data_IF_592138394431
#
_entry.id   IF_592138394431
#
_cell.length_a   1.000
_cell.length_b   1.000
_cell.length_c   1.000
_cell.angle_alpha   90.00
_cell.angle_beta   90.00
_cell.angle_gamma   90.00
#
_symmetry.space_group_name_H-M   'P 1'
#
loop_
_entity.id
_entity.type
_entity.pdbx_description
1 polymer ?
#
# COMPACT_ATOMS: atom_id res chain seq x y z
N UNK A 1 16.35 -5.46 -7.43
CA UNK A 1 17.92 -5.66 -7.05
C UNK A 1 18.90 -4.53 -6.44
N UNK A 2 18.85 -3.44 -7.72
CA UNK A 2 19.63 -2.89 -7.85
C UNK A 2 18.95 -1.05 -7.22
N UNK A 3 17.97 -1.42 -7.68
CA UNK A 3 16.94 0.17 -6.99
C UNK A 3 17.73 1.01 -8.47
N UNK A 4 17.54 0.62 -9.88
CA UNK A 4 17.30 1.57 -10.94
C UNK A 4 16.53 1.97 -11.28
N UNK A 5 15.87 2.89 -11.71
CA UNK A 5 14.71 3.40 -12.35
C UNK A 5 14.47 2.59 -13.76
N UNK A 6 13.31 1.90 -13.58
CA UNK A 6 12.90 0.88 -14.73
C UNK A 6 12.95 1.39 -16.14
N UNK A 7 12.72 2.40 -16.08
CA UNK A 7 12.10 2.86 -17.77
C UNK A 7 13.63 3.38 -18.11
N UNK A 8 14.82 3.45 -18.02
CA UNK A 8 15.92 3.54 -18.05
C UNK A 8 16.72 2.17 -18.95
N UNK A 9 16.36 1.03 -18.28
CA UNK A 9 16.89 -0.32 -18.46
C UNK A 9 16.18 -1.39 -19.93
N UNK A 10 16.64 -2.22 -20.14
CA UNK A 10 16.10 -3.04 -21.12
C UNK A 10 15.52 -3.78 -20.85
N UNK A 11 15.09 -4.70 -21.46
CA UNK A 11 13.88 -5.48 -20.76
C UNK A 11 14.45 -6.68 -19.81
N UNK A 12 15.31 -7.18 -20.69
CA UNK A 12 16.82 -8.20 -20.40
C UNK A 12 16.96 -7.71 -18.63
N UNK A 13 17.24 -6.61 -18.73
CA UNK A 13 17.99 -5.84 -17.62
C UNK A 13 16.61 -5.83 -16.08
N UNK A 14 15.59 -5.68 -16.71
CA UNK A 14 14.63 -5.63 -15.85
C UNK A 14 14.29 -6.97 -15.44
N UNK A 15 14.30 -7.93 -16.65
CA UNK A 15 13.95 -9.71 -16.19
C UNK A 15 14.95 -9.55 -15.02
N UNK A 16 16.34 -9.04 -15.76
CA UNK A 16 17.45 -9.56 -14.12
C UNK A 16 17.16 -8.74 -12.89
N UNK A 17 16.63 -7.57 -12.96
CA UNK A 17 16.36 -6.64 -11.74
C UNK A 17 15.37 -7.56 -10.88
N UNK A 18 14.39 -8.11 -11.59
CA UNK A 18 13.34 -8.93 -10.86
C UNK A 18 13.29 -10.10 -10.59
N UNK A 19 14.11 -10.86 -11.66
CA UNK A 19 14.40 -12.51 -10.95
C UNK A 19 15.47 -12.62 -9.91
N UNK A 20 16.88 -11.82 -9.89
CA UNK A 20 17.33 -11.37 -8.76
C UNK A 20 16.98 -11.18 -7.27
N UNK A 21 15.75 -10.30 -7.53
CA UNK A 21 14.97 -10.10 -6.49
C UNK A 21 14.42 -11.18 -5.87
N UNK A 22 13.38 -11.89 -6.81
CA UNK A 22 12.59 -12.91 -6.66
C UNK A 22 13.37 -14.31 -5.56
N UNK A 23 14.15 -14.65 -6.51
CA UNK A 23 15.34 -15.71 -6.21
C UNK A 23 15.81 -15.47 -4.45
N UNK A 24 16.05 -14.21 -4.16
CA UNK A 24 16.54 -13.80 -2.95
C UNK A 24 15.51 -14.25 -1.91
N UNK A 25 13.87 -13.60 -1.75
CA UNK A 25 13.28 -13.59 -1.00
C UNK A 25 12.75 -14.92 -1.47
N UNK A 26 12.68 -15.78 -2.15
CA UNK A 26 12.65 -17.26 -2.44
C UNK A 26 13.54 -18.04 -1.58
N UNK A 27 14.32 -18.07 -1.87
CA UNK A 27 15.55 -18.41 -0.93
C UNK A 27 15.56 -17.84 0.54
N UNK A 28 15.16 -16.91 1.20
CA UNK A 28 14.93 -16.64 2.28
C UNK A 28 13.65 -17.37 2.85
N UNK A 29 12.09 -17.60 2.09
CA UNK A 29 11.05 -17.56 2.58
C UNK A 29 10.33 -18.73 2.49
N UNK A 30 11.02 -19.14 0.97
CA UNK A 30 10.27 -20.33 0.74
C UNK A 30 9.01 -20.10 -0.64
N UNK A 31 8.61 -18.37 -0.29
CA UNK A 31 7.69 -17.78 -0.87
C UNK A 31 7.89 -17.20 -2.63
N UNK A 32 7.51 -17.36 -2.98
CA UNK A 32 7.48 -16.21 -4.99
C UNK A 32 6.44 -15.38 -4.95
N UNK A 33 7.00 -13.99 -4.69
CA UNK A 33 5.99 -12.78 -4.17
C UNK A 33 5.38 -12.42 -6.06
N UNK A 34 4.27 -12.25 -5.62
CA UNK A 34 3.65 -11.73 -6.91
C UNK A 34 3.68 -9.76 -7.01
N UNK A 35 3.90 -9.30 -5.86
CA UNK A 35 4.07 -8.08 -5.75
C UNK A 35 5.28 -7.22 -5.93
N UNK A 36 5.50 -6.31 -6.41
CA UNK A 36 6.65 -5.28 -6.76
C UNK A 36 6.27 -4.19 -6.87
N UNK A 37 6.90 -2.90 -6.29
CA UNK A 37 7.09 -1.51 -6.16
C UNK A 37 8.23 -1.05 -7.04
N UNK A 38 7.99 -0.50 -8.16
CA UNK A 38 8.80 0.10 -8.93
C UNK A 38 9.67 1.35 -8.14
N UNK A 39 11.36 0.68 -8.27
CA UNK A 39 12.08 2.24 -7.55
C UNK A 39 11.79 3.84 -8.49
N UNK A 40 11.51 4.91 -7.46
CA UNK A 40 11.00 6.00 -7.75
C UNK A 40 9.29 6.32 -8.17
N UNK A 41 8.92 4.90 -8.49
CA UNK A 41 7.82 4.86 -8.97
C UNK A 41 7.56 4.90 -10.54
N UNK A 42 8.74 4.36 -11.08
CA UNK A 42 9.65 4.39 -12.52
C UNK A 42 8.79 3.46 -13.45
N UNK A 43 7.89 3.85 -13.99
CA UNK A 43 6.76 2.80 -14.52
C UNK A 43 6.49 3.15 -15.80
N UNK A 44 6.96 2.50 -17.32
CA UNK A 44 6.19 3.13 -18.21
C UNK A 44 5.28 1.82 -18.36
N UNK A 45 4.33 2.19 -19.85
CA UNK A 45 3.92 0.50 -20.04
C UNK A 45 4.39 -0.18 -20.91
N UNK A 46 5.65 -0.09 -20.97
CA UNK A 46 6.82 -0.97 -21.76
C UNK A 46 7.19 -2.17 -20.49
N UNK A 47 7.88 -1.23 -19.47
CA UNK A 47 7.95 -1.63 -18.23
C UNK A 47 6.72 -2.80 -17.22
N UNK A 48 5.76 -2.03 -17.50
CA UNK A 48 4.18 -2.65 -16.94
C UNK A 48 4.01 -4.43 -17.87
N UNK A 49 4.37 -4.03 -19.18
CA UNK A 49 4.03 -5.16 -19.98
C UNK A 49 5.12 -6.23 -19.48
N UNK A 50 6.30 -5.80 -19.37
CA UNK A 50 7.47 -7.16 -18.89
C UNK A 50 6.82 -7.58 -17.57
N UNK A 51 6.71 -6.59 -16.41
CA UNK A 51 5.94 -7.29 -15.55
C UNK A 51 4.79 -7.97 -15.03
N UNK A 52 3.95 -7.86 -15.89
CA UNK A 52 2.64 -8.34 -16.44
C UNK A 52 2.84 -10.14 -16.86
N UNK A 53 4.39 -9.95 -17.87
CA UNK A 53 4.52 -11.25 -18.54
C UNK A 53 5.58 -11.92 -17.40
N UNK A 54 5.89 -11.56 -16.50
CA UNK A 54 6.51 -12.22 -15.47
C UNK A 54 5.59 -12.81 -14.18
N UNK A 55 4.61 -12.27 -14.50
CA UNK A 55 3.22 -12.43 -13.16
C UNK A 55 3.34 -11.43 -12.59
N UNK A 56 3.73 -10.25 -11.88
CA UNK A 56 3.82 -9.58 -11.20
C UNK A 56 3.03 -8.20 -11.63
N UNK A 57 2.22 -7.78 -10.14
CA UNK A 57 1.17 -6.64 -9.85
C UNK A 57 2.23 -5.79 -9.21
N UNK A 58 2.39 -4.70 -10.05
CA UNK A 58 2.76 -3.56 -9.87
C UNK A 58 1.59 -2.59 -8.89
N UNK A 59 2.99 -2.47 -7.64
CA UNK A 59 2.02 -1.82 -6.86
C UNK A 59 2.73 -0.13 -6.30
N UNK A 60 1.65 1.09 -6.80
CA UNK A 60 1.94 2.24 -6.30
C UNK A 60 1.76 2.80 -5.18
N UNK A 61 1.75 3.88 -4.72
CA UNK A 61 0.71 4.40 -3.98
C UNK A 61 -0.49 5.25 -4.29
N UNK A 62 -0.76 5.94 -3.70
CA UNK A 62 -1.97 7.05 -3.89
C UNK A 62 -1.33 8.44 -3.57
N UNK A 63 -0.05 8.75 -4.52
CA UNK A 63 0.26 9.73 -4.93
C UNK A 63 0.57 10.62 -3.76
N UNK A 64 1.36 12.25 -3.78
CA UNK A 64 1.80 12.90 -3.30
C UNK A 64 0.92 12.69 -1.58
N UNK A 65 0.04 12.70 -1.60
CA UNK A 65 -1.22 12.33 -0.57
C UNK A 65 -0.62 11.56 0.50
N UNK A 66 -0.28 10.70 -0.03
CA UNK A 66 0.36 9.48 0.75
C UNK A 66 1.40 8.57 0.82
N UNK A 67 2.20 9.53 0.02
CA UNK A 67 3.94 9.91 0.43
C UNK A 67 4.29 10.29 1.95
N UNK A 68 4.82 9.68 2.73
CA UNK A 68 5.25 10.23 3.95
C UNK A 68 6.02 11.18 3.72
N UNK A 69 7.54 11.42 2.96
CA UNK A 69 8.33 12.07 2.72
C UNK A 69 9.15 11.46 3.91
N UNK A 70 9.19 10.51 4.65
CA UNK A 70 9.87 10.18 5.16
C UNK A 70 11.58 9.99 4.91
N UNK A 71 11.62 9.73 3.68
CA UNK A 71 12.92 10.18 2.80
C UNK A 71 13.58 11.67 3.50
N UNK A 72 12.98 12.60 3.55
CA UNK A 72 13.51 13.90 3.63
C UNK A 72 13.80 13.71 5.03
N UNK A 73 13.97 13.04 5.89
CA UNK A 73 14.27 13.33 7.64
C UNK A 73 15.80 13.96 7.29
N UNK A 74 16.59 13.56 6.77
CA UNK A 74 17.86 14.21 6.42
C UNK A 74 18.14 16.13 6.16
N UNK A 75 16.79 16.53 5.67
CA UNK A 75 16.91 17.75 4.99
C UNK A 75 15.16 18.37 6.35
N UNK A 76 14.74 17.58 7.29
CA UNK A 76 13.57 17.79 7.78
C UNK A 76 13.29 17.28 9.13
N UNK A 77 12.87 17.67 10.21
CA UNK A 77 12.75 16.80 11.62
C UNK A 77 11.36 15.75 11.28
N UNK A 78 11.81 14.32 12.20
CA UNK A 78 10.92 13.85 12.06
C UNK A 78 9.82 13.99 12.29
N UNK A 79 9.31 15.06 13.30
CA UNK A 79 8.56 15.51 13.86
C UNK A 79 7.63 16.68 12.69
N UNK A 80 8.30 17.18 11.92
CA UNK A 80 7.74 17.81 10.40
C UNK A 80 7.00 17.05 9.45
N UNK A 81 8.02 15.31 9.26
CA UNK A 81 7.35 14.24 8.43
C UNK A 81 6.16 13.69 9.14
N UNK A 82 5.76 13.47 10.47
CA UNK A 82 5.12 13.12 11.21
C UNK A 82 4.09 14.16 11.19
N UNK A 83 3.86 15.22 11.49
CA UNK A 83 3.12 16.41 11.27
C UNK A 83 2.27 16.74 10.20
N UNK A 84 3.32 16.52 8.64
CA UNK A 84 3.03 16.39 7.72
C UNK A 84 2.15 15.64 7.43
N UNK A 85 2.15 14.05 7.41
CA UNK A 85 1.36 12.60 7.27
C UNK A 85 0.00 12.78 7.67
N UNK A 86 0.24 12.82 9.13
CA UNK A 86 -1.22 12.99 10.07
C UNK A 86 -2.09 14.23 9.15
N UNK A 87 -1.72 15.62 8.72
CA UNK A 87 -2.14 16.28 7.97
C UNK A 87 -2.64 15.62 6.68
N UNK A 88 -2.30 14.77 5.93
CA UNK A 88 -2.79 13.81 4.83
C UNK A 88 -4.13 12.79 5.33
N UNK A 89 -3.69 12.05 6.39
CA UNK A 89 -4.75 11.25 6.85
C UNK A 89 -6.14 11.80 7.71
N UNK A 90 -5.70 13.41 8.07
CA UNK A 90 -6.52 13.85 9.01
C UNK A 90 -7.74 14.47 7.49
N UNK A 91 -6.88 14.73 6.58
CA UNK A 91 -7.51 15.45 5.66
C UNK A 91 -8.41 14.48 4.49
N UNK A 92 -7.90 12.58 4.87
CA UNK A 92 -8.73 11.92 4.16
C UNK A 92 -9.53 11.06 4.67
N UNK A 93 -9.59 11.14 5.95
CA UNK A 93 -10.78 11.13 7.24
C UNK A 93 -11.99 11.60 7.08
N UNK A 94 -11.54 13.31 7.23
CA UNK A 94 -12.26 14.55 7.50
C UNK A 94 -13.54 14.66 6.00
N UNK A 95 -12.53 14.02 5.03
CA UNK A 95 -13.90 14.64 3.84
C UNK A 95 -15.30 13.87 3.82
N UNK A 96 -15.64 12.92 5.12
CA UNK A 96 -16.66 12.59 5.23
C UNK A 96 -17.06 11.34 4.40
N UNK A 97 -16.58 11.50 3.25
CA UNK A 97 -16.84 10.25 2.23
C UNK A 97 -16.79 9.06 3.29
N UNK A 98 -18.06 8.57 2.70
CA UNK A 98 -17.99 6.95 2.65
C UNK A 98 -17.24 6.18 2.17
N UNK A 99 -15.85 6.41 2.43
CA UNK A 99 -14.58 6.46 1.65
C UNK A 99 -14.41 4.32 1.66
N UNK A 100 -15.24 3.80 0.30
CA UNK A 100 -15.07 2.84 0.12
C UNK A 100 -13.92 2.05 -0.29
N UNK A 101 -12.74 3.17 -0.47
CA UNK A 101 -12.21 3.32 -1.28
C UNK A 101 -10.49 3.29 -0.55
N UNK A 102 -9.76 2.51 0.11
CA UNK A 102 -8.32 3.06 0.86
C UNK A 102 -7.33 3.21 0.03
N UNK A 103 -6.46 3.45 0.14
CA UNK A 103 -4.96 4.35 -0.12
C UNK A 103 -3.61 3.34 0.28
N UNK A 104 -2.74 3.07 -0.88
CA UNK A 104 -1.52 2.82 0.00
C UNK A 104 -0.59 4.01 -0.14
N UNK A 105 -0.01 3.92 1.18
CA UNK A 105 1.14 4.51 1.67
C UNK A 105 2.46 4.66 1.25
N UNK A 106 3.00 5.60 1.06
CA UNK A 106 4.56 5.01 0.69
C UNK A 106 5.92 5.68 1.95
N UNK A 107 5.93 4.55 2.39
CA UNK A 107 7.39 4.60 3.89
C UNK A 107 8.35 3.88 2.98
N UNK A 108 9.54 3.94 4.02
CA UNK A 108 11.09 3.53 3.54
C UNK A 108 11.30 3.10 5.49
N UNK A 109 11.71 1.89 5.15
CA UNK A 109 12.07 1.18 6.55
C UNK A 109 13.81 0.94 6.82
N UNK A 110 14.48 2.26 5.74
CA UNK A 110 15.57 2.12 6.08
C UNK A 110 16.65 2.72 7.50
N UNK A 111 15.46 2.74 7.48
CA UNK A 111 16.32 3.64 9.19
C UNK A 111 15.74 3.82 10.39
N UNK A 112 16.54 4.14 11.62
CA UNK A 112 15.54 3.80 13.53
C UNK A 112 14.70 5.30 13.06
N UNK A 113 14.85 6.38 12.17
CA UNK A 113 14.18 7.59 12.53
C UNK A 113 12.94 7.29 11.58
N UNK A 114 13.21 6.40 10.58
CA UNK A 114 11.56 6.15 9.50
C UNK A 114 10.85 5.03 10.07
N UNK A 115 11.40 4.52 10.73
CA UNK A 115 10.47 3.29 11.68
C UNK A 115 10.16 4.15 12.70
N UNK A 116 10.79 5.23 13.58
CA UNK A 116 10.22 5.64 14.20
C UNK A 116 8.90 6.69 13.96
N UNK A 117 8.86 7.12 13.10
CA UNK A 117 7.95 8.63 12.14
C UNK A 117 6.60 6.78 11.76
N UNK A 118 7.30 5.98 11.13
CA UNK A 118 5.34 4.99 10.72
C UNK A 118 5.28 4.47 12.42
N UNK A 119 5.90 4.28 13.57
CA UNK A 119 4.99 3.63 14.70
C UNK A 119 4.70 5.18 15.14
N UNK A 120 5.10 6.18 15.16
CA UNK A 120 4.13 7.50 15.61
C UNK A 120 2.62 7.60 14.62
N UNK A 121 2.81 7.59 13.56
CA UNK A 121 1.54 7.71 12.59
C UNK A 121 0.23 6.47 12.57
N UNK A 122 0.82 5.62 12.69
CA UNK A 122 0.60 4.17 13.17
C UNK A 122 -1.04 4.17 13.90
N UNK A 123 -0.70 4.76 15.37
CA UNK A 123 -2.26 5.04 16.07
C UNK A 123 -2.54 6.40 15.73
N UNK A 124 -2.34 7.41 15.34
CA UNK A 124 -2.97 8.27 14.81
C UNK A 124 -4.26 7.73 13.66
N UNK A 125 -3.95 7.19 12.98
CA UNK A 125 -4.65 6.55 11.61
C UNK A 125 -5.68 5.33 12.36
N UNK A 126 -4.72 4.65 13.65
CA UNK A 126 -6.31 3.47 13.72
C UNK A 126 -7.13 4.75 14.51
N UNK A 127 -6.82 5.81 15.22
CA UNK A 127 -7.77 6.52 16.19
C UNK A 127 -8.63 7.04 15.62
N UNK A 128 -8.48 7.16 13.69
CA UNK A 128 -9.98 7.97 13.03
C UNK A 128 -10.57 6.88 12.38
N UNK A 129 -10.27 5.62 12.48
CA UNK A 129 -10.74 4.36 12.39
C UNK A 129 -10.35 3.52 11.11
N UNK A 130 -9.05 3.61 10.65
CA UNK A 130 -8.33 3.48 9.39
C UNK A 130 -7.57 1.78 9.86
N UNK A 131 -7.63 1.02 9.11
CA UNK A 131 -7.47 -0.32 9.10
C UNK A 131 -6.71 -1.21 8.84
N UNK A 132 -5.28 -1.09 9.59
CA UNK A 132 -4.40 -2.31 8.47
C UNK A 132 -3.72 -2.74 8.31
N UNK A 133 -3.68 -2.80 6.89
CA UNK A 133 -4.12 -4.36 6.93
C UNK A 133 -2.41 -4.79 4.98
N UNK A 134 -2.16 -5.42 4.86
CA UNK A 134 -1.05 -5.93 3.95
C UNK A 134 -2.10 -5.92 2.60
N UNK A 135 -1.60 -5.10 1.36
CA UNK A 135 -1.65 -4.58 -0.27
C UNK A 135 -2.71 -6.22 -0.37
N UNK A 136 -2.07 -6.96 -0.05
CA UNK A 136 -3.21 -8.00 -0.47
C UNK A 136 -4.54 -8.02 -0.33
N UNK A 137 -4.81 -8.01 0.84
CA UNK A 137 -5.73 -7.60 1.88
C UNK A 137 -6.43 -6.20 1.37
N UNK A 138 -5.86 -5.33 1.12
CA UNK A 138 -6.57 -4.04 0.32
C UNK A 138 -6.81 -4.43 -1.48
N UNK A 139 -6.86 -5.39 -1.71
CA UNK A 139 -6.91 -5.59 -3.20
C UNK A 139 -7.98 -6.66 -3.02
N UNK A 140 -8.12 -7.69 -1.89
CA UNK A 140 -8.80 -8.75 -1.68
C UNK A 140 -7.99 -10.23 -3.05
N UNK A 141 -6.96 -9.93 -2.86
CA UNK A 141 -6.08 -10.84 -3.49
C UNK A 141 -6.07 -12.48 -2.21
N UNK A 142 -6.81 -13.37 -2.40
CA UNK A 142 -6.48 -14.36 -1.88
C UNK A 142 -5.52 -15.45 -1.78
N UNK A 143 -4.68 -14.96 -3.03
CA UNK A 143 -3.29 -15.75 -3.59
C UNK A 143 -1.95 -14.75 -4.22
N UNK A 144 -1.99 -14.20 -2.83
CA UNK A 144 -0.41 -13.44 -2.86
C UNK A 144 0.80 -13.61 -3.35
N UNK A 145 0.87 -15.15 -3.38
CA UNK A 145 2.62 -15.51 -3.56
C UNK A 145 2.08 -16.62 -5.01
N UNK A 146 2.76 -16.87 -5.71
CA UNK A 146 3.05 -17.69 -6.88
C UNK A 146 2.99 -18.91 -6.77
N UNK A 147 3.63 -19.41 -5.74
CA UNK A 147 3.35 -20.88 -5.07
C UNK A 147 2.87 -21.00 -3.68
N UNK A 148 1.68 -20.29 -3.54
CA UNK A 148 1.07 -20.66 -1.98
C UNK A 148 0.35 -21.83 -2.44
N UNK A 149 0.09 -22.99 -1.80
CA UNK A 149 -1.03 -23.74 -2.06
C UNK A 149 -2.73 -22.99 -2.11
N UNK A 150 -2.85 -23.14 -3.26
CA UNK A 150 -4.58 -22.43 -3.05
C UNK A 150 -5.28 -23.14 -1.88
N UNK A 151 -5.69 -22.08 -1.14
CA UNK A 151 -6.45 -23.03 0.25
C UNK A 151 -6.88 -23.93 -0.14
N UNK A 152 -6.88 -25.11 0.01
CA UNK A 152 -8.02 -26.33 0.05
C UNK A 152 -9.02 -25.95 1.49
N UNK A 153 -10.48 -25.75 1.14
CA UNK A 153 -11.27 -25.25 1.92
C UNK A 153 -11.05 -26.51 2.79
N UNK A 154 -10.46 -26.47 3.49
CA UNK A 154 -10.61 -27.65 4.73
C UNK A 154 -9.88 -26.83 6.08
N UNK A 155 -10.31 -26.86 6.89
CA UNK A 155 -9.83 -26.21 8.35
C UNK A 155 -9.05 -24.90 8.49
N UNK A 156 -9.65 -23.69 8.63
CA UNK A 156 -9.08 -22.97 9.88
C UNK A 156 -10.71 -23.35 10.50
N UNK A 157 -10.67 -24.01 11.67
CA UNK A 157 -11.07 -23.36 13.13
C UNK A 157 -11.23 -22.34 13.62
N UNK A 158 -11.83 -21.54 13.34
CA UNK A 158 -12.32 -20.48 14.25
C UNK A 158 -12.54 -20.78 15.29
N UNK A 159 -11.52 -20.23 15.92
CA UNK A 159 -11.82 -19.68 17.18
C UNK A 159 -12.76 -18.64 17.87
N UNK A 160 -13.96 -18.71 18.34
CA UNK A 160 -14.70 -17.70 18.28
C UNK A 160 -14.17 -16.37 19.10
N UNK A 161 -14.40 -14.97 18.87
CA UNK A 161 -13.77 -14.33 20.12
C UNK A 161 -14.67 -14.22 21.67
N UNK A 162 -14.60 -13.71 22.53
CA UNK A 162 -14.59 -13.57 24.19
C UNK A 162 -16.15 -13.12 24.11
N UNK A 163 -16.90 -14.12 24.71
CA UNK A 163 -18.87 -13.74 24.56
C UNK A 163 -18.45 -12.23 25.74
N UNK A 164 -19.21 -11.48 25.23
CA UNK A 164 -19.42 -10.19 26.14
C UNK A 164 -21.18 -10.42 26.74
N UNK A 165 -21.02 -10.46 28.03
CA UNK A 165 -22.56 -10.09 28.43
C UNK A 165 -22.56 -8.99 28.85
N UNK A 166 -24.00 -8.70 28.38
CA UNK A 166 -25.07 -7.90 28.87
C UNK A 166 -26.38 -7.92 28.09
N UNK A 167 -27.47 -8.75 28.79
CA UNK A 167 -28.97 -8.46 28.08
C UNK A 167 -29.16 -7.23 28.64
N UNK A 168 -30.73 -6.78 27.80
CA UNK A 168 -30.86 -5.45 27.41
C UNK A 168 -32.27 -5.46 26.44
N UNK A 169 -33.44 -6.15 27.19
CA UNK A 169 -35.03 -5.64 26.15
C UNK A 169 -35.70 -4.74 25.43
N UNK A 170 -36.13 -4.47 23.93
CA UNK A 170 -36.96 -3.57 24.23
C UNK A 170 -36.84 -3.39 22.32
N UNK A 171 -37.73 -4.10 21.79
CA UNK A 171 -39.07 -3.41 20.97
C UNK A 171 -39.12 -2.85 19.69
N UNK A 172 -39.05 -3.57 18.36
CA UNK A 172 -39.93 -3.27 17.03
C UNK A 172 -40.37 -1.49 16.79
N UNK A 173 -39.88 -0.67 15.65
CA UNK A 173 -40.82 0.36 15.02
C UNK A 173 -39.93 0.08 13.82
N UNK A 174 -41.05 0.22 13.15
CA UNK A 174 -41.48 -0.30 11.24
C UNK A 174 -41.64 1.19 11.00
N UNK A 175 -40.82 1.71 9.48
CA UNK A 175 -41.27 2.91 8.51
C UNK A 175 -40.50 2.59 7.57
N UNK A 176 -41.21 2.67 6.49
CA UNK A 176 -41.06 1.90 4.99
C UNK A 176 -40.55 3.49 3.83
N UNK A 177 -39.98 3.40 3.07
CA UNK A 177 -40.11 4.27 1.53
C UNK A 177 -38.78 4.57 1.15
N UNK A 178 -38.41 3.96 0.09
CA UNK A 178 -38.97 3.88 -1.31
C UNK A 178 -38.22 4.95 -2.08
N UNK A 179 -37.86 5.20 -3.20
CA UNK A 179 -37.44 5.86 -4.67
C UNK A 179 -36.41 6.39 -5.01
N UNK A 180 -35.52 5.35 -5.37
CA UNK A 180 -35.40 5.62 -7.54
C UNK A 180 -33.58 6.92 -7.18
N UNK A 181 -32.98 5.85 -7.89
CA UNK A 181 -32.29 6.44 -9.53
C UNK A 181 -31.08 7.93 -9.52
N UNK A 182 -30.72 7.56 -10.52
CA UNK A 182 -29.48 7.79 -11.41
C UNK A 182 -27.83 8.33 -10.57
N UNK A 183 -26.83 7.98 -11.13
CA UNK A 183 -26.61 7.80 -12.33
C UNK A 183 -25.50 8.88 -12.91
N UNK A 184 -24.15 9.62 -12.66
CA UNK A 184 -23.17 10.18 -13.02
C UNK A 184 -22.40 9.68 -13.68
N UNK A 185 -21.68 9.35 -14.67
CA UNK A 185 -20.57 9.39 -14.97
C UNK A 185 -20.02 10.46 -15.25
N UNK A 186 -18.48 10.38 -15.04
CA UNK A 186 -17.65 11.98 -15.38
C UNK A 186 -15.84 11.28 -14.80
N UNK A 187 -15.65 10.93 -16.35
CA UNK A 187 -14.52 10.98 -16.99
C UNK A 187 -13.99 12.58 -17.54
N UNK A 188 -12.97 13.10 -16.97
CA UNK A 188 -11.68 13.86 -17.74
C UNK A 188 -10.30 14.10 -16.92
N UNK A 189 -9.21 13.22 -17.21
CA UNK A 189 -8.41 13.54 -18.00
C UNK A 189 -7.79 15.25 -17.87
N UNK A 190 -6.41 15.24 -17.01
CA UNK A 190 -5.64 16.15 -17.76
C UNK A 190 -4.48 16.50 -16.29
N UNK A 191 -3.09 16.22 -17.01
CA UNK A 191 -1.91 17.15 -16.35
C UNK A 191 -0.67 16.48 -16.39
N UNK A 192 0.34 16.66 -17.24
CA UNK A 192 1.31 15.92 -17.51
C UNK A 192 2.52 16.83 -17.04
N UNK A 193 3.43 16.00 -16.58
CA UNK A 193 5.15 16.24 -16.41
C UNK A 193 5.62 17.53 -15.37
N UNK A 194 6.51 17.66 -14.76
CA UNK A 194 8.06 18.30 -14.59
C UNK A 194 8.73 17.42 -14.47
N UNK A 195 10.07 17.18 -15.23
CA UNK A 195 10.93 16.22 -15.45
C UNK A 195 12.19 17.59 -14.20
N UNK A 196 13.03 16.88 -13.42
CA UNK A 196 13.94 17.83 -12.96
C UNK A 196 15.25 16.60 -12.36
N UNK A 197 16.34 16.27 -13.42
CA UNK A 197 17.27 15.70 -13.09
C UNK A 197 17.75 16.04 -12.10
N UNK A 198 18.88 15.28 -10.79
CA UNK A 198 19.89 15.75 -10.19
C UNK A 198 20.97 14.35 -10.50
N UNK A 199 22.65 15.16 -10.31
CA UNK A 199 23.76 15.37 -10.56
C UNK A 199 24.52 14.02 -9.82
N UNK A 200 25.58 13.47 -10.35
CA UNK A 200 25.79 11.55 -10.14
C UNK A 200 26.94 12.60 -9.24
N UNK A 201 27.04 11.35 -7.96
CA UNK A 201 27.90 11.69 -6.60
C UNK A 201 27.80 10.65 -5.83
N UNK A 202 28.70 9.60 -5.90
CA UNK A 202 29.13 9.03 -4.88
C UNK A 202 28.70 7.24 -4.27
N UNK A 203 29.36 6.60 -4.14
CA UNK A 203 29.39 5.43 -4.16
C UNK A 203 29.19 4.88 -2.80
N UNK A 204 28.00 3.98 -2.22
CA UNK A 204 27.99 3.02 -1.17
C UNK A 204 26.71 2.22 -1.42
N UNK A 205 27.22 1.09 -0.90
CA UNK A 205 26.90 -0.39 -0.46
C UNK A 205 24.91 -0.55 -0.68
N UNK A 206 25.01 -1.36 -1.34
CA UNK A 206 23.44 -1.22 -1.95
C UNK A 206 23.01 -2.53 -1.00
N UNK A 207 22.31 -2.47 0.20
CA UNK A 207 21.59 -3.61 0.63
C UNK A 207 20.07 -3.46 0.03
N UNK A 208 19.80 -4.67 -0.34
CA UNK A 208 18.04 -4.74 -1.11
C UNK A 208 16.93 -4.17 0.03
N UNK A 209 16.63 -3.37 0.23
CA UNK A 209 15.77 -2.96 1.09
C UNK A 209 14.02 -3.60 0.36
N UNK A 210 13.94 -4.52 1.46
CA UNK A 210 12.26 -4.72 1.33
C UNK A 210 11.47 -3.71 1.60
N UNK A 211 10.47 -2.59 1.12
CA UNK A 211 9.41 -1.58 1.32
C UNK A 211 8.40 -2.56 1.39
N UNK A 212 8.26 -3.04 2.91
CA UNK A 212 7.08 -3.27 3.77
C UNK A 212 6.18 -2.43 3.58
N UNK A 213 4.93 -2.11 2.72
CA UNK A 213 3.88 -1.13 2.31
C UNK A 213 3.07 -1.70 3.56
N UNK A 214 2.51 -1.11 4.11
CA UNK A 214 1.29 -0.43 5.57
C UNK A 214 0.11 -0.09 4.96
N UNK A 215 -1.07 -0.64 4.66
CA UNK A 215 -2.39 0.36 4.17
C UNK A 215 -3.32 0.59 5.41
N UNK A 216 -3.94 1.32 5.25
CA UNK A 216 -5.17 1.65 6.57
C UNK A 216 -6.82 1.93 5.54
N UNK A 217 -7.74 0.99 5.72
CA UNK A 217 -8.90 1.29 5.41
C UNK A 217 -10.21 1.27 6.55
N UNK A 218 -11.16 2.09 6.77
CA UNK A 218 -12.55 2.41 7.35
C UNK A 218 -13.01 1.59 6.60
N UNK A 219 -14.25 0.27 7.57
CA UNK A 219 -14.96 -0.22 7.84
C UNK A 219 -15.92 -0.12 8.70
N UNK A 220 -17.43 0.46 8.67
CA UNK A 220 -18.71 0.42 9.39
C UNK A 220 -19.28 -0.88 8.75
N UNK A 221 -19.78 -1.62 10.27
CA UNK A 221 -20.19 -2.53 10.15
C UNK A 221 -22.10 -2.34 10.02
N UNK A 222 -23.16 -2.74 9.81
CA UNK A 222 -24.42 -2.25 9.35
C UNK A 222 -24.84 -2.21 10.83
#
# INVERSE_FOLDING_TARGET
>A
WSHHALTTLSNEQIVAEIKWTEKAIEEATGYRVRYMRPPYGDVDNRVRYVLKQLGYIVVDWGGDTFDSNDWKIPDMSSSAVISRFQKSLQAYTASGANNTKGFISLEHDLSKETVAVAKAVIPFGMERNLNLMTVAQCLKDHTPYANSPVPSTSAVSEQPPPANNNGGDHQEEKTRGHVDSSGLDLRQQNGAAALASPTMGQRGAWWSSLALGMLMTGLVSF
#
